data_IF_209001279466
#
_entry.id   IF_209001279466
#
_cell.length_a   1.000
_cell.length_b   1.000
_cell.length_c   1.000
_cell.angle_alpha   90.00
_cell.angle_beta   90.00
_cell.angle_gamma   90.00
#
_symmetry.space_group_name_H-M   'P 1'
#
loop_
_entity.id
_entity.type
_entity.pdbx_description
1 polymer ?
#
# COMPACT_ATOMS: atom_id res chain seq x y z
N UNK A 1 -11.68 19.13 -24.09
CA UNK A 1 -12.07 17.89 -23.83
C UNK A 1 -11.61 17.35 -22.37
N UNK A 2 -13.45 17.21 -21.73
CA UNK A 2 -13.27 16.81 -20.29
C UNK A 2 -12.75 15.52 -19.98
N UNK A 3 -11.58 15.10 -19.08
CA UNK A 3 -11.32 13.64 -18.94
C UNK A 3 -12.32 13.28 -17.53
N UNK A 4 -13.18 12.72 -17.69
CA UNK A 4 -13.98 11.88 -16.42
C UNK A 4 -13.23 11.17 -15.72
N UNK A 5 -13.19 11.44 -14.32
CA UNK A 5 -12.64 11.02 -13.01
C UNK A 5 -13.82 10.18 -12.90
N UNK A 6 -13.20 8.33 -12.64
CA UNK A 6 -14.43 7.85 -11.62
C UNK A 6 -14.04 7.74 -10.66
N UNK A 7 -14.76 8.35 -9.66
CA UNK A 7 -15.06 8.11 -8.29
C UNK A 7 -15.71 6.74 -8.22
N UNK A 8 -14.63 5.63 -7.63
CA UNK A 8 -15.40 4.53 -6.98
C UNK A 8 -16.27 4.55 -5.55
N UNK A 9 -17.29 4.65 -5.39
CA UNK A 9 -18.16 4.59 -4.15
C UNK A 9 -18.30 3.32 -3.65
N UNK A 10 -17.60 2.53 -2.38
CA UNK A 10 -18.20 1.31 -2.01
C UNK A 10 -18.86 1.51 -1.44
N UNK A 11 -20.51 0.68 -1.62
CA UNK A 11 -21.35 1.01 -0.58
C UNK A 11 -21.51 -0.50 -0.32
N UNK A 12 -21.09 -1.06 0.98
CA UNK A 12 -21.75 -2.46 1.26
C UNK A 12 -22.63 -2.72 2.54
N UNK A 13 -24.06 -2.89 2.27
CA UNK A 13 -24.80 -3.72 2.67
C UNK A 13 -24.72 -5.13 2.41
N UNK A 14 -24.70 -5.78 3.44
CA UNK A 14 -25.75 -7.15 3.57
C UNK A 14 -25.20 -8.06 4.68
N UNK A 15 -26.56 -8.54 5.58
CA UNK A 15 -26.89 -9.34 6.74
C UNK A 15 -25.96 -10.36 7.23
N UNK A 16 -26.31 -10.31 8.31
CA UNK A 16 -26.14 -11.33 9.37
C UNK A 16 -26.43 -12.68 8.66
N UNK A 17 -25.58 -13.75 9.11
CA UNK A 17 -26.23 -15.24 9.17
C UNK A 17 -25.75 -16.03 10.43
N UNK A 18 -26.14 -15.94 11.49
CA UNK A 18 -25.63 -17.06 12.60
C UNK A 18 -25.77 -18.40 12.40
N UNK A 19 -24.58 -19.59 12.44
CA UNK A 19 -24.66 -20.25 13.20
C UNK A 19 -23.41 -20.63 14.21
N UNK A 20 -24.78 -21.17 15.48
CA UNK A 20 -24.03 -21.54 16.42
C UNK A 20 -23.48 -22.98 16.46
N UNK A 21 -22.24 -23.16 16.93
CA UNK A 21 -22.07 -24.66 17.67
C UNK A 21 -20.39 -24.28 18.29
N UNK A 22 -20.55 -23.96 19.33
CA UNK A 22 -19.66 -24.77 20.18
C UNK A 22 -19.92 -25.41 21.28
N UNK A 23 -19.35 -26.41 21.75
CA UNK A 23 -19.70 -27.19 22.40
C UNK A 23 -19.16 -29.05 21.34
N UNK A 24 -18.01 -29.59 21.20
CA UNK A 24 -18.31 -31.27 21.89
C UNK A 24 -16.24 -31.26 22.25
N UNK A 25 -16.41 -32.06 23.09
CA UNK A 25 -15.60 -32.51 23.84
C UNK A 25 -14.41 -33.33 23.69
N UNK A 26 -13.04 -33.58 24.20
CA UNK A 26 -12.34 -33.69 24.15
C UNK A 26 -12.27 -35.63 24.31
N UNK A 27 -12.89 -36.24 23.84
CA UNK A 27 -12.03 -37.85 23.54
C UNK A 27 -12.57 -38.41 22.24
N UNK A 28 -11.58 -38.90 21.84
CA UNK A 28 -11.41 -39.91 20.29
C UNK A 28 -10.61 -39.38 19.36
N UNK A 29 -9.26 -40.40 18.93
CA UNK A 29 -8.11 -40.09 18.35
C UNK A 29 -7.03 -40.45 19.48
N UNK A 30 -7.56 -42.08 20.19
CA UNK A 30 -6.21 -43.21 19.77
C UNK A 30 -6.78 -44.02 18.78
N UNK A 31 -5.50 -43.72 17.92
CA UNK A 31 -6.14 -44.31 16.45
C UNK A 31 -5.45 -44.06 15.35
N UNK A 32 -4.09 -43.62 15.56
CA UNK A 32 -3.38 -43.72 14.36
C UNK A 32 -1.89 -43.60 14.84
N UNK A 33 -0.99 -44.78 14.63
CA UNK A 33 0.04 -45.29 14.45
C UNK A 33 0.38 -44.35 13.25
N UNK A 34 0.88 -42.92 13.47
CA UNK A 34 1.84 -41.95 12.63
C UNK A 34 3.06 -42.75 12.46
N UNK A 35 3.38 -43.12 10.88
CA UNK A 35 4.57 -43.92 10.72
C UNK A 35 5.87 -42.72 10.80
N UNK A 36 6.59 -42.08 11.97
CA UNK A 36 7.42 -41.16 11.85
C UNK A 36 8.60 -41.30 11.03
N UNK A 37 8.55 -42.72 10.31
CA UNK A 37 9.71 -42.52 9.39
C UNK A 37 9.14 -42.04 7.76
N UNK A 38 7.79 -42.08 7.74
CA UNK A 38 7.67 -41.18 6.78
C UNK A 38 7.39 -40.44 6.75
N UNK A 39 7.26 -39.32 8.50
CA UNK A 39 7.11 -38.17 8.29
C UNK A 39 8.53 -37.39 7.97
N UNK A 40 9.39 -38.26 9.08
CA UNK A 40 11.11 -37.93 8.82
C UNK A 40 11.24 -37.89 7.17
N UNK A 41 10.88 -38.32 6.49
CA UNK A 41 11.41 -38.50 5.04
C UNK A 41 10.72 -37.50 4.71
N UNK A 42 9.53 -37.13 4.76
CA UNK A 42 8.98 -35.60 4.00
C UNK A 42 9.71 -34.59 4.63
N UNK A 43 10.02 -34.79 5.68
CA UNK A 43 10.55 -33.40 6.70
C UNK A 43 11.84 -33.03 5.61
N UNK A 44 12.79 -34.00 5.80
CA UNK A 44 14.03 -34.07 4.61
C UNK A 44 13.90 -33.52 3.37
N UNK A 45 12.94 -34.45 2.92
CA UNK A 45 12.52 -33.30 1.23
C UNK A 45 12.23 -32.27 1.33
N UNK A 46 11.46 -31.60 2.14
CA UNK A 46 11.13 -30.27 2.88
C UNK A 46 12.44 -29.53 2.89
N UNK A 47 13.17 -29.80 3.45
CA UNK A 47 14.78 -29.14 3.95
C UNK A 47 15.39 -29.05 2.72
N UNK A 48 15.34 -30.28 1.87
CA UNK A 48 16.17 -30.21 0.69
C UNK A 48 15.58 -29.38 -0.15
N UNK A 49 14.36 -29.10 -0.24
CA UNK A 49 13.67 -28.20 -1.40
C UNK A 49 14.14 -26.03 -0.78
N UNK A 50 13.55 -26.09 0.49
CA UNK A 50 13.64 -24.71 1.43
C UNK A 50 15.54 -24.57 0.84
N UNK A 51 16.26 -25.06 1.44
CA UNK A 51 17.76 -24.98 0.63
C UNK A 51 18.45 -24.83 -0.37
N UNK A 52 17.58 -25.15 -1.27
CA UNK A 52 17.91 -24.30 -3.35
C UNK A 52 17.40 -22.80 -3.08
N UNK A 53 17.97 -21.87 -3.94
CA UNK A 53 18.04 -20.62 -3.90
C UNK A 53 16.86 -20.43 -4.34
N UNK A 54 15.56 -19.76 -4.23
CA UNK A 54 14.20 -19.61 -5.09
C UNK A 54 14.20 -19.16 -6.44
N UNK A 55 14.15 -20.47 -7.36
CA UNK A 55 14.14 -20.20 -8.79
C UNK A 55 13.22 -18.87 -8.74
N UNK A 56 13.35 -17.46 -8.71
CA UNK A 56 12.21 -17.04 -9.14
C UNK A 56 11.50 -16.55 -10.57
N UNK A 57 12.40 -17.40 -11.76
CA UNK A 57 11.76 -17.85 -13.10
C UNK A 57 12.23 -19.06 -13.61
N UNK A 58 11.11 -19.47 -14.58
CA UNK A 58 11.90 -20.84 -15.04
C UNK A 58 13.39 -20.45 -16.32
N UNK A 59 14.45 -20.50 -15.64
CA UNK A 59 15.49 -20.76 -16.55
C UNK A 59 15.18 -21.06 -18.01
N UNK A 60 15.41 -20.36 -18.78
CA UNK A 60 15.34 -20.90 -20.25
C UNK A 60 14.07 -19.96 -21.09
N UNK A 61 13.21 -19.96 -19.89
CA UNK A 61 11.81 -19.12 -20.46
C UNK A 61 11.52 -17.73 -20.50
N UNK A 62 11.27 -17.06 -21.65
CA UNK A 62 10.83 -15.44 -21.84
C UNK A 62 9.79 -15.69 -22.01
N UNK A 63 8.58 -14.44 -21.34
CA UNK A 63 7.71 -14.25 -22.28
C UNK A 63 7.68 -12.77 -23.22
N UNK A 64 6.76 -12.71 -24.04
CA UNK A 64 7.35 -11.12 -24.94
C UNK A 64 5.82 -10.90 -25.16
N UNK A 65 5.20 -9.69 -25.50
CA UNK A 65 4.37 -9.06 -25.94
C UNK A 65 4.62 -8.26 -27.00
N UNK A 66 4.37 -8.34 -28.64
CA UNK A 66 4.43 -7.32 -29.88
C UNK A 66 3.56 -6.01 -29.43
N UNK A 67 3.83 -4.96 -30.18
CA UNK A 67 2.24 -4.00 -29.92
C UNK A 67 1.13 -4.57 -30.85
N UNK A 68 0.59 -3.70 -30.63
CA UNK A 68 -0.78 -3.89 -31.58
C UNK A 68 -0.83 -4.00 -33.07
N UNK A 69 -0.23 -2.93 -33.75
CA UNK A 69 0.05 -2.93 -34.49
C UNK A 69 0.66 -4.03 -35.68
N UNK A 70 0.95 -5.53 -34.88
CA UNK A 70 1.79 -6.25 -35.45
C UNK A 70 1.24 -7.66 -34.43
N UNK A 71 0.17 -7.66 -34.09
CA UNK A 71 -0.88 -8.92 -32.95
C UNK A 71 -1.03 -10.24 -34.39
N UNK A 72 -1.52 -9.43 -35.70
CA UNK A 72 -1.76 -10.40 -37.02
C UNK A 72 -0.85 -11.29 -37.58
N UNK A 73 0.59 -10.72 -36.89
CA UNK A 73 1.57 -10.96 -37.65
C UNK A 73 2.65 -12.12 -37.19
N UNK A 74 2.57 -13.20 -37.20
CA UNK A 74 3.37 -14.49 -36.84
C UNK A 74 4.41 -13.99 -36.26
N UNK A 75 4.53 -14.24 -34.93
CA UNK A 75 6.12 -13.63 -34.36
C UNK A 75 7.57 -14.52 -35.19
N UNK A 76 7.54 -15.27 -35.30
CA UNK A 76 8.11 -16.10 -36.64
C UNK A 76 8.26 -15.17 -37.77
N UNK A 77 7.90 -14.79 -38.14
CA UNK A 77 7.41 -13.57 -39.25
C UNK A 77 7.95 -12.60 -39.57
N UNK A 78 8.31 -11.85 -37.47
CA UNK A 78 8.62 -10.75 -37.42
C UNK A 78 10.24 -10.68 -37.21
N UNK A 79 10.75 -9.47 -38.73
CA UNK A 79 12.29 -9.61 -39.11
C UNK A 79 13.04 -8.85 -37.77
N UNK A 80 12.78 -8.37 -36.43
CA UNK A 80 13.65 -7.59 -35.80
C UNK A 80 13.62 -8.85 -34.83
N UNK A 81 12.48 -9.69 -34.22
CA UNK A 81 12.45 -10.80 -33.39
C UNK A 81 14.07 -11.76 -34.24
N UNK A 82 13.77 -12.20 -35.63
CA UNK A 82 14.63 -13.21 -35.91
C UNK A 82 16.16 -12.99 -35.84
N UNK A 83 17.07 -11.97 -35.80
CA UNK A 83 18.00 -11.71 -35.30
C UNK A 83 18.76 -12.58 -33.87
N UNK A 84 17.57 -12.10 -33.10
CA UNK A 84 17.77 -12.06 -31.46
C UNK A 84 17.11 -13.93 -31.02
N UNK A 85 16.20 -14.33 -32.21
CA UNK A 85 15.49 -15.60 -32.19
C UNK A 85 16.87 -16.91 -32.36
N UNK A 86 17.47 -16.13 -33.63
CA UNK A 86 18.52 -17.07 -34.11
C UNK A 86 20.05 -17.13 -32.90
N UNK A 87 19.86 -15.49 -32.66
CA UNK A 87 20.96 -16.04 -31.52
C UNK A 87 20.62 -16.41 -30.23
N UNK A 88 19.57 -16.83 -29.82
CA UNK A 88 19.48 -17.56 -28.58
C UNK A 88 18.74 -18.56 -28.90
N UNK A 89 19.16 -19.44 -30.50
CA UNK A 89 18.43 -20.60 -30.53
C UNK A 89 16.95 -20.51 -29.98
N UNK A 90 15.62 -20.06 -30.76
CA UNK A 90 14.37 -19.50 -29.89
C UNK A 90 13.73 -20.69 -30.58
N UNK A 91 12.87 -21.21 -29.77
CA UNK A 91 11.23 -21.87 -29.85
C UNK A 91 10.52 -21.34 -29.84
N UNK A 92 9.36 -20.57 -30.52
CA UNK A 92 8.54 -19.81 -30.40
C UNK A 92 7.24 -20.93 -29.85
N UNK A 93 6.99 -20.81 -28.61
CA UNK A 93 5.75 -21.42 -28.24
C UNK A 93 4.26 -20.83 -28.15
N UNK A 94 3.52 -20.78 -29.06
CA UNK A 94 2.01 -19.77 -28.82
C UNK A 94 1.54 -20.14 -27.68
N UNK A 95 0.60 -19.36 -26.72
CA UNK A 95 0.06 -19.67 -25.91
C UNK A 95 -1.42 -19.47 -26.31
N UNK A 96 -1.90 -20.67 -26.51
CA UNK A 96 -2.97 -21.50 -27.10
C UNK A 96 -4.19 -21.76 -26.10
N UNK A 97 -5.51 -21.46 -26.23
CA UNK A 97 -6.60 -21.98 -25.41
C UNK A 97 -6.94 -23.65 -25.91
N UNK A 98 -7.27 -23.90 -25.16
CA UNK A 98 -8.05 -25.60 -25.09
C UNK A 98 -8.18 -26.55 -26.32
N UNK A 99 -8.77 -25.24 -27.52
CA UNK A 99 -8.99 -25.88 -28.76
C UNK A 99 -7.81 -25.65 -29.22
N UNK A 100 -6.09 -25.13 -29.10
CA UNK A 100 -5.17 -25.07 -30.07
C UNK A 100 -5.56 -23.76 -30.48
N UNK A 101 -6.26 -22.59 -30.65
CA UNK A 101 -6.59 -21.06 -31.03
C UNK A 101 -5.32 -20.54 -30.30
N UNK A 102 -4.67 -19.50 -31.20
CA UNK A 102 -3.87 -18.27 -30.59
C UNK A 102 -5.12 -17.32 -30.56
N UNK A 103 -5.47 -17.03 -29.23
CA UNK A 103 -6.15 -16.46 -28.58
C UNK A 103 -7.02 -15.77 -28.96
N UNK A 104 -8.30 -16.00 -29.51
CA UNK A 104 -8.90 -14.45 -30.02
C UNK A 104 -9.28 -13.23 -29.30
N UNK A 105 -9.32 -11.93 -30.18
CA UNK A 105 -9.20 -10.83 -30.11
C UNK A 105 -10.06 -10.53 -28.59
N UNK A 106 -10.22 -9.94 -27.42
CA UNK A 106 -10.60 -8.63 -26.97
C UNK A 106 -10.30 -9.53 -25.60
N UNK A 107 -9.67 -9.94 -25.20
CA UNK A 107 -8.71 -10.21 -23.59
C UNK A 107 -7.96 -9.62 -23.28
N UNK A 108 -6.90 -9.00 -23.85
CA UNK A 108 -5.34 -8.35 -23.72
C UNK A 108 -4.43 -8.93 -23.39
N UNK A 109 -4.36 -10.40 -23.95
CA UNK A 109 -3.41 -11.21 -24.35
C UNK A 109 -2.67 -11.25 -25.56
N UNK A 110 -3.69 -11.21 -26.22
CA UNK A 110 -3.29 -10.70 -27.92
C UNK A 110 -1.63 -10.25 -28.07
N UNK A 111 -0.80 -10.97 -29.18
CA UNK A 111 0.43 -10.86 -29.56
C UNK A 111 1.16 -11.09 -28.43
N UNK A 112 0.69 -12.07 -27.80
CA UNK A 112 2.22 -12.73 -26.36
C UNK A 112 2.46 -14.18 -26.90
N UNK A 113 3.59 -14.16 -26.58
CA UNK A 113 4.31 -15.81 -26.92
C UNK A 113 5.45 -15.58 -25.70
N UNK A 114 5.38 -17.00 -26.04
CA UNK A 114 6.21 -18.00 -24.64
C UNK A 114 7.70 -18.10 -25.72
N UNK A 115 8.65 -17.39 -25.40
CA UNK A 115 9.91 -18.19 -26.07
C UNK A 115 10.95 -19.19 -25.48
N UNK A 116 11.17 -20.49 -25.86
CA UNK A 116 12.41 -20.92 -25.23
C UNK A 116 13.45 -20.66 -25.93
N UNK A 117 14.65 -20.17 -25.32
CA UNK A 117 16.14 -19.96 -25.42
C UNK A 117 16.78 -21.43 -25.40
N UNK A 118 17.51 -21.42 -26.09
CA UNK A 118 18.73 -23.06 -26.11
C UNK A 118 19.59 -23.10 -25.20
N UNK A 119 19.91 -21.89 -24.15
CA UNK A 119 20.50 -22.14 -23.29
C UNK A 119 20.07 -21.30 -22.04
N UNK A 120 19.93 -22.07 -21.29
CA UNK A 120 18.84 -22.10 -19.75
C UNK A 120 19.52 -20.33 -19.15
N UNK A 121 21.01 -20.24 -19.09
CA UNK A 121 21.99 -19.24 -18.24
C UNK A 121 21.77 -18.34 -18.80
N UNK A 122 21.50 -17.82 -20.06
CA UNK A 122 21.55 -16.79 -20.86
C UNK A 122 19.89 -16.19 -20.88
N UNK A 123 19.44 -16.49 -19.96
CA UNK A 123 17.90 -15.75 -19.65
C UNK A 123 17.71 -14.48 -19.81
N UNK A 124 18.39 -14.15 -18.54
CA UNK A 124 18.60 -12.80 -18.25
C UNK A 124 19.33 -11.57 -19.58
N UNK A 125 20.08 -12.19 -19.82
CA UNK A 125 20.71 -11.25 -21.12
C UNK A 125 19.90 -11.31 -22.34
N UNK A 126 18.93 -12.76 -22.65
CA UNK A 126 17.79 -12.67 -24.08
C UNK A 126 17.13 -11.72 -23.16
N UNK A 127 16.44 -11.69 -22.15
CA UNK A 127 15.32 -10.35 -21.95
C UNK A 127 15.89 -9.02 -21.81
N UNK A 128 16.97 -8.57 -21.08
CA UNK A 128 17.29 -7.66 -21.74
C UNK A 128 18.30 -7.19 -23.26
N UNK A 129 18.26 -7.82 -23.62
CA UNK A 129 18.03 -7.63 -25.72
C UNK A 129 17.26 -7.39 -26.48
N UNK A 130 15.81 -8.24 -25.58
CA UNK A 130 14.30 -8.18 -26.11
C UNK A 130 13.49 -7.51 -26.07
N UNK A 131 14.32 -7.73 -24.66
CA UNK A 131 13.63 -5.34 -24.13
C UNK A 131 13.81 -4.55 -25.10
N UNK A 132 15.11 -4.41 -26.06
CA UNK A 132 15.49 -3.19 -26.84
C UNK A 132 14.78 -3.00 -28.13
N UNK A 133 13.88 -4.03 -28.44
CA UNK A 133 13.23 -4.41 -29.93
C UNK A 133 12.41 -3.21 -29.51
N UNK A 134 12.29 -2.42 -30.54
CA UNK A 134 10.88 -1.58 -30.58
C UNK A 134 9.76 -2.17 -31.33
N UNK A 135 9.69 -3.40 -31.48
CA UNK A 135 8.37 -4.01 -32.00
C UNK A 135 7.54 -4.85 -30.61
N UNK A 136 8.30 -4.44 -29.45
CA UNK A 136 7.78 -5.25 -28.46
C UNK A 136 7.17 -3.88 -27.67
N UNK A 137 5.69 -4.31 -27.11
CA UNK A 137 5.32 -3.72 -25.99
C UNK A 137 6.23 -4.33 -24.28
N UNK A 138 6.69 -5.76 -24.47
CA UNK A 138 7.70 -5.70 -22.70
C UNK A 138 7.97 -7.47 -23.54
N UNK A 139 9.24 -7.51 -22.85
CA UNK A 139 10.00 -8.30 -22.39
C UNK A 139 9.91 -8.99 -20.96
N UNK A 140 9.89 -10.09 -20.53
CA UNK A 140 10.44 -10.51 -19.46
C UNK A 140 10.51 -11.94 -19.13
N UNK A 141 11.27 -12.61 -18.20
CA UNK A 141 11.18 -13.93 -17.75
C UNK A 141 9.86 -14.53 -17.45
N UNK A 142 9.71 -16.01 -17.81
CA UNK A 142 8.66 -16.44 -17.18
C UNK A 142 8.51 -16.55 -15.64
N UNK A 143 8.23 -15.86 -15.26
CA UNK A 143 8.28 -15.74 -13.59
C UNK A 143 7.34 -17.30 -13.02
N UNK A 144 7.87 -17.57 -11.77
CA UNK A 144 7.29 -18.22 -11.28
C UNK A 144 6.48 -17.57 -9.82
N UNK A 145 5.16 -18.14 -9.84
CA UNK A 145 4.17 -17.73 -9.13
C UNK A 145 4.31 -18.51 -8.27
N UNK A 146 5.14 -18.56 -6.45
CA UNK A 146 4.42 -19.39 -5.81
C UNK A 146 3.03 -19.30 -5.05
N UNK A 147 2.46 -20.42 -5.33
CA UNK A 147 1.16 -20.42 -4.61
C UNK A 147 1.80 -21.01 -3.08
N UNK A 148 0.83 -20.07 -2.19
CA UNK A 148 1.07 -19.88 -0.87
C UNK A 148 0.55 -21.20 -0.35
N UNK A 149 1.13 -22.20 -0.42
CA UNK A 149 0.85 -23.49 0.17
C UNK A 149 1.98 -24.17 1.45
N UNK A 150 1.09 -23.53 2.60
CA UNK A 150 1.68 -23.59 4.22
C UNK A 150 2.93 -22.97 4.57
N UNK A 151 2.91 -21.79 5.04
CA UNK A 151 3.69 -20.68 5.41
C UNK A 151 3.13 -20.72 7.40
N UNK A 152 2.31 -21.17 7.11
CA UNK A 152 1.17 -21.16 8.96
C UNK A 152 2.22 -21.30 9.71
N UNK A 153 3.37 -22.02 9.32
CA UNK A 153 3.75 -22.47 11.20
C UNK A 153 5.66 -22.21 10.86
N UNK A 154 6.06 -21.38 10.33
CA UNK A 154 7.63 -20.89 10.09
C UNK A 154 7.73 -19.40 9.92
N UNK A 155 6.33 -18.49 9.29
CA UNK A 155 6.13 -17.30 9.74
C UNK A 155 5.71 -16.84 10.72
N UNK A 156 5.88 -17.59 11.84
CA UNK A 156 5.20 -17.03 13.50
C UNK A 156 5.90 -16.38 14.13
N UNK A 157 7.16 -15.56 13.37
CA UNK A 157 7.36 -14.52 13.57
C UNK A 157 6.36 -13.62 12.97
N UNK A 158 5.06 -13.85 12.57
CA UNK A 158 4.30 -12.01 12.09
C UNK A 158 5.28 -10.87 12.93
N UNK A 159 5.53 -10.14 11.62
CA UNK A 159 6.04 -8.81 12.01
C UNK A 159 5.65 -8.21 13.14
N UNK A 160 5.38 -8.18 14.57
CA UNK A 160 4.23 -7.49 15.54
C UNK A 160 5.23 -6.40 15.95
N UNK A 161 4.64 -5.38 16.08
CA UNK A 161 4.97 -4.32 16.53
C UNK A 161 5.52 -4.57 18.20
N UNK A 162 6.30 -3.74 19.11
CA UNK A 162 6.48 -4.11 20.01
C UNK A 162 5.76 -2.94 20.90
N UNK A 163 5.21 -1.91 20.46
CA UNK A 163 4.97 -0.79 20.58
C UNK A 163 3.26 -1.29 21.88
N UNK A 164 2.99 -0.14 22.92
CA UNK A 164 2.47 -0.55 24.42
C UNK A 164 0.83 -0.78 23.82
N UNK A 165 0.71 0.02 22.83
CA UNK A 165 -0.74 0.01 22.67
C UNK A 165 -1.27 -0.77 21.16
N UNK A 166 -0.36 -1.59 20.95
CA UNK A 166 -0.41 -2.61 19.80
C UNK A 166 -1.04 -3.97 20.04
N UNK A 167 -0.74 -3.63 21.56
CA UNK A 167 -0.95 -5.22 22.32
C UNK A 167 -1.69 -5.26 23.48
N UNK A 168 -2.17 -3.87 24.30
CA UNK A 168 -2.92 -3.87 24.94
C UNK A 168 -4.35 -3.44 24.68
N UNK A 169 -5.47 -3.67 25.90
CA UNK A 169 -6.93 -3.42 25.49
C UNK A 169 -6.54 -2.72 26.74
N UNK A 170 -8.22 -1.59 26.75
CA UNK A 170 -8.69 -1.11 27.66
C UNK A 170 -8.07 -0.37 28.04
N UNK A 171 -7.14 0.85 26.91
CA UNK A 171 -6.41 1.85 27.74
C UNK A 171 -7.48 3.34 27.88
N UNK A 172 -8.46 2.98 26.61
CA UNK A 172 -9.51 3.96 26.84
C UNK A 172 -10.85 3.42 27.13
N UNK A 173 -11.10 2.57 28.27
CA UNK A 173 -12.28 1.84 28.63
C UNK A 173 -13.15 0.81 27.86
N UNK A 174 -12.05 0.54 26.29
CA UNK A 174 -12.91 -0.25 25.41
C UNK A 174 -12.60 -1.77 25.58
N UNK A 175 -13.82 -2.26 25.26
CA UNK A 175 -13.32 -3.88 25.53
C UNK A 175 -12.71 -4.45 24.47
N UNK A 176 -12.11 -3.74 24.02
CA UNK A 176 -11.26 -4.77 22.49
C UNK A 176 -9.48 -4.11 22.28
N UNK A 177 -8.67 -4.56 21.63
CA UNK A 177 -7.29 -3.85 21.47
C UNK A 177 -7.34 -2.88 21.67
N UNK A 178 -6.47 -1.81 21.67
CA UNK A 178 -6.38 -0.35 21.98
C UNK A 178 -6.06 -0.23 20.08
N UNK A 179 -5.24 -0.69 19.21
CA UNK A 179 -5.32 -0.78 18.21
C UNK A 179 -5.91 -1.62 17.39
N UNK A 180 -7.15 -2.00 17.83
CA UNK A 180 -8.06 -3.55 16.92
C UNK A 180 -8.21 -3.26 15.81
N UNK A 181 -8.05 -1.78 14.78
CA UNK A 181 -7.69 -1.35 13.59
C UNK A 181 -7.06 -2.04 12.48
N UNK A 182 -6.20 -2.32 13.39
CA UNK A 182 -4.62 -3.01 12.38
C UNK A 182 -4.80 -4.35 12.75
N UNK A 183 -5.81 -4.92 13.42
CA UNK A 183 -5.76 -6.61 13.38
C UNK A 183 -7.06 -6.46 11.90
N UNK A 184 -7.92 -5.83 12.50
CA UNK A 184 -8.91 -5.53 11.30
C UNK A 184 -8.75 -5.47 9.65
N UNK A 185 -7.79 -4.65 9.91
CA UNK A 185 -7.14 -4.78 8.16
C UNK A 185 -5.87 -5.87 7.95
N UNK A 186 -5.80 -6.78 8.68
CA UNK A 186 -4.71 -7.60 8.59
C UNK A 186 -3.47 -7.26 8.69
N UNK A 187 -3.06 -6.07 9.45
CA UNK A 187 -1.63 -5.44 8.92
C UNK A 187 -0.58 -6.58 9.46
N UNK A 188 -0.96 -7.07 10.43
CA UNK A 188 0.32 -8.05 11.21
C UNK A 188 0.33 -9.53 9.91
N UNK A 189 -0.54 -9.26 9.03
CA UNK A 189 0.03 -10.57 7.73
C UNK A 189 0.41 -9.60 6.39
N UNK A 190 0.55 -8.36 6.40
CA UNK A 190 0.57 -7.33 6.10
C UNK A 190 2.52 -6.97 6.02
N UNK A 191 2.88 -6.82 6.94
CA UNK A 191 3.97 -6.20 7.76
C UNK A 191 5.11 -7.03 7.10
N UNK A 192 5.44 -8.44 7.20
CA UNK A 192 6.04 -9.12 6.93
C UNK A 192 6.28 -8.93 5.12
N UNK A 193 5.73 -8.36 4.33
CA UNK A 193 5.55 -8.20 2.94
C UNK A 193 6.14 -6.56 2.57
N UNK A 194 5.62 -5.75 3.64
CA UNK A 194 6.05 -4.13 3.03
C UNK A 194 5.64 -3.42 4.09
N UNK A 195 6.44 -2.57 5.02
CA UNK A 195 5.90 -1.61 5.49
C UNK A 195 6.09 -0.39 5.42
N UNK A 196 5.85 0.23 4.27
CA UNK A 196 6.14 1.55 3.51
C UNK A 196 7.49 2.01 2.91
N UNK A 197 8.29 1.07 2.98
CA UNK A 197 9.26 1.50 2.35
C UNK A 197 9.50 2.70 1.06
N UNK A 198 10.35 3.53 1.30
CA UNK A 198 10.04 4.73 0.29
C UNK A 198 8.94 5.52 0.15
N UNK A 199 7.82 4.93 0.72
CA UNK A 199 6.49 5.90 0.35
C UNK A 199 6.66 7.18 1.76
N UNK A 200 6.32 8.09 1.05
CA UNK A 200 5.54 9.53 1.65
C UNK A 200 4.33 10.04 1.18
N UNK A 201 3.74 10.44 2.23
CA UNK A 201 2.06 10.68 2.73
C UNK A 201 1.78 12.25 2.99
N UNK A 202 1.05 13.16 1.87
CA UNK A 202 0.96 14.29 2.16
C UNK A 202 -0.28 14.80 2.76
N UNK A 203 -0.16 14.97 4.36
CA UNK A 203 -1.05 14.72 5.16
C UNK A 203 -2.02 16.48 5.11
N UNK A 204 -2.67 16.65 4.70
CA UNK A 204 -3.05 17.90 4.04
C UNK A 204 -4.88 17.99 5.49
N UNK A 205 -3.62 18.73 6.35
CA UNK A 205 -4.77 18.63 7.67
C UNK A 205 -4.31 20.44 8.45
N UNK A 206 -4.61 20.13 9.95
CA UNK A 206 -4.54 21.11 10.80
C UNK A 206 -3.10 21.77 11.45
N UNK A 207 -2.13 20.23 10.43
CA UNK A 207 -1.11 20.79 11.45
C UNK A 207 -0.54 19.13 11.72
N UNK A 208 0.59 19.05 12.30
CA UNK A 208 1.24 18.16 13.19
C UNK A 208 2.41 18.76 14.18
N UNK A 209 1.89 18.14 15.37
CA UNK A 209 3.37 17.84 16.37
C UNK A 209 4.57 17.36 15.96
N UNK A 210 5.43 18.58 15.85
CA UNK A 210 6.76 18.59 15.21
C UNK A 210 7.74 17.96 16.39
N UNK A 211 7.44 18.00 17.39
CA UNK A 211 8.33 17.32 18.80
C UNK A 211 7.76 16.12 19.34
N UNK A 212 6.77 15.48 18.94
CA UNK A 212 5.68 14.11 19.09
C UNK A 212 7.02 13.00 19.12
N UNK A 213 7.50 12.78 20.07
CA UNK A 213 7.94 11.22 20.10
C UNK A 213 7.78 10.02 19.32
N UNK A 214 6.29 9.76 18.67
CA UNK A 214 5.92 8.61 17.86
C UNK A 214 6.28 9.29 16.79
N UNK A 215 5.98 10.47 16.13
CA UNK A 215 6.28 11.41 15.08
C UNK A 215 7.84 12.10 14.19
N UNK A 216 8.31 12.53 15.31
CA UNK A 216 9.66 13.83 14.89
C UNK A 216 9.94 13.08 13.79
N UNK A 217 10.57 11.93 13.71
CA UNK A 217 11.71 11.08 12.69
C UNK A 217 10.46 10.60 11.60
N UNK A 218 9.26 10.81 11.77
CA UNK A 218 8.66 10.60 10.21
C UNK A 218 8.18 11.86 9.41
N UNK A 219 8.53 12.79 9.48
CA UNK A 219 7.99 14.14 9.12
C UNK A 219 9.52 14.96 8.16
N UNK A 220 9.23 15.08 7.00
CA UNK A 220 9.92 15.70 6.34
C UNK A 220 9.37 16.48 5.69
N UNK A 221 9.79 17.70 5.23
CA UNK A 221 9.86 18.87 4.20
C UNK A 221 7.90 19.90 5.21
N UNK A 222 7.87 19.66 6.09
CA UNK A 222 6.54 20.71 6.61
C UNK A 222 6.30 21.75 5.74
N UNK A 223 5.00 22.11 5.54
CA UNK A 223 4.78 23.19 4.81
C UNK A 223 3.34 23.87 5.62
N UNK A 224 3.28 25.29 5.90
CA UNK A 224 2.13 26.15 6.24
C UNK A 224 1.77 26.93 5.16
N UNK A 225 0.11 26.76 4.60
CA UNK A 225 -0.44 27.20 3.78
C UNK A 225 -1.62 28.40 4.44
N UNK A 226 -1.63 27.98 5.63
CA UNK A 226 -2.43 29.05 6.22
C UNK A 226 -2.66 30.21 5.87
N UNK A 227 -3.88 30.93 5.68
CA UNK A 227 -3.88 32.39 4.84
C UNK A 227 -5.22 33.12 4.76
N UNK A 228 -5.35 33.76 6.05
CA UNK A 228 -6.64 33.96 6.43
C UNK A 228 -6.49 34.74 7.12
N UNK A 229 -7.56 36.21 6.55
CA UNK A 229 -8.14 37.25 7.20
C UNK A 229 -9.28 36.89 8.28
N UNK A 230 -8.97 36.83 9.93
CA UNK A 230 -9.77 37.14 10.73
C UNK A 230 -10.22 37.62 11.80
N UNK A 231 -9.93 39.20 10.69
CA UNK A 231 -10.73 40.11 11.63
C UNK A 231 -12.11 40.59 11.27
N UNK A 232 -12.87 39.95 10.69
CA UNK A 232 -14.61 39.71 10.70
C UNK A 232 -15.13 38.36 11.32
N UNK A 233 -14.10 37.94 12.55
CA UNK A 233 -14.94 36.80 13.16
C UNK A 233 -15.85 37.25 13.87
N UNK A 234 -17.24 36.04 14.29
CA UNK A 234 -18.14 36.56 15.02
C UNK A 234 -17.72 37.30 16.26
N UNK A 235 -18.69 38.10 17.13
CA UNK A 235 -17.66 39.13 18.14
C UNK A 235 -18.07 38.27 19.32
N UNK A 236 -18.69 36.88 18.92
CA UNK A 236 -18.67 35.78 20.44
C UNK A 236 -17.08 34.88 20.08
N UNK A 237 -16.40 35.30 19.05
CA UNK A 237 -15.05 34.03 18.58
C UNK A 237 -14.33 35.50 18.56
N UNK A 238 -12.74 34.62 18.77
CA UNK A 238 -11.31 34.94 19.28
C UNK A 238 -10.15 34.42 18.31
N UNK A 239 -9.00 35.33 18.10
CA UNK A 239 -8.07 34.45 17.75
C UNK A 239 -7.44 33.26 18.90
N UNK A 240 -6.40 32.26 18.55
CA UNK A 240 -5.84 31.95 19.58
C UNK A 240 -4.67 32.29 19.26
N UNK A 241 -3.47 32.35 20.57
CA UNK A 241 -2.80 32.49 20.78
C UNK A 241 -1.82 31.53 20.32
N UNK A 242 -0.53 32.06 19.63
CA UNK A 242 0.43 30.85 18.89
C UNK A 242 0.22 30.59 17.44
N UNK A 243 -0.89 30.81 16.57
CA UNK A 243 -1.33 30.68 15.71
C UNK A 243 -1.11 32.36 14.73
N UNK A 244 -0.52 32.44 13.91
CA UNK A 244 -0.25 33.36 13.08
C UNK A 244 -1.09 33.78 11.91
N UNK A 245 -1.86 32.95 11.31
CA UNK A 245 -2.98 32.89 9.96
C UNK A 245 -2.86 33.52 8.95
N UNK A 246 -1.97 34.14 8.26
CA UNK A 246 -1.87 35.02 7.56
C UNK A 246 -0.39 34.63 6.73
N UNK A 247 1.11 33.98 7.16
CA UNK A 247 2.44 33.78 7.26
C UNK A 247 2.36 32.31 6.90
N UNK A 248 2.39 31.83 5.73
CA UNK A 248 2.11 30.49 5.01
C UNK A 248 3.77 30.51 5.46
N UNK A 249 4.50 29.70 6.20
CA UNK A 249 6.10 29.14 6.41
C UNK A 249 6.19 27.71 6.84
N UNK A 250 7.35 27.46 7.37
CA UNK A 250 7.50 25.71 7.33
C UNK A 250 7.07 25.48 9.13
N UNK A 251 6.43 26.43 9.72
CA UNK A 251 6.06 26.09 11.20
C UNK A 251 4.38 24.96 11.17
N UNK A 252 4.32 24.09 11.29
CA UNK A 252 3.17 23.28 10.98
C UNK A 252 2.85 22.80 12.59
N UNK A 253 3.13 23.70 13.43
CA UNK A 253 2.31 23.21 14.59
C UNK A 253 1.29 22.79 15.11
N UNK A 254 0.58 21.84 15.59
CA UNK A 254 -0.98 21.55 15.70
C UNK A 254 -1.67 21.82 17.00
N UNK A 255 -1.86 23.14 16.43
CA UNK A 255 -2.85 23.58 18.02
C UNK A 255 -4.06 22.93 17.66
N UNK A 256 -4.80 22.09 17.07
CA UNK A 256 -6.27 21.81 17.25
C UNK A 256 -5.72 20.03 17.65
N UNK A 257 -4.92 19.56 17.09
CA UNK A 257 -4.57 17.85 16.63
C UNK A 257 -4.77 17.31 16.34
N UNK A 258 -5.68 17.58 15.15
CA UNK A 258 -6.55 16.49 14.41
C UNK A 258 -5.57 15.84 13.64
N UNK A 259 -4.88 16.55 12.89
CA UNK A 259 -3.70 16.37 11.94
C UNK A 259 -2.31 15.53 12.43
N UNK A 260 -1.99 15.65 13.43
CA UNK A 260 -1.43 14.97 14.61
C UNK A 260 -2.05 13.24 14.75
N UNK A 261 -3.12 13.44 14.84
CA UNK A 261 -4.19 12.07 15.10
C UNK A 261 -3.75 11.25 13.85
N UNK A 262 -4.37 12.40 12.80
CA UNK A 262 -4.18 11.59 11.30
C UNK A 262 -2.82 10.94 11.01
N UNK A 263 -1.88 11.94 11.24
CA UNK A 263 -0.14 11.61 10.98
C UNK A 263 -0.18 10.11 11.74
N UNK A 264 -0.44 10.10 13.01
CA UNK A 264 -0.16 8.74 13.79
C UNK A 264 -0.48 7.88 13.38
N UNK A 265 -1.47 7.57 13.08
CA UNK A 265 -2.65 6.55 12.02
C UNK A 265 -1.55 6.31 10.74
N UNK A 266 -1.13 7.04 10.07
CA UNK A 266 -0.44 6.58 9.25
C UNK A 266 1.09 5.81 9.16
N UNK A 267 1.69 7.10 9.95
CA UNK A 267 3.14 6.43 9.89
C UNK A 267 3.76 6.67 11.71
N UNK A 268 3.22 6.38 12.80
CA UNK A 268 3.84 6.62 13.93
C UNK A 268 4.96 5.37 13.95
N UNK A 269 5.88 6.29 14.35
CA UNK A 269 7.22 5.61 14.65
C UNK A 269 6.95 3.98 15.34
N UNK A 270 6.58 2.81 14.48
CA UNK A 270 6.56 1.70 14.99
C UNK A 270 7.99 1.06 15.64
N UNK A 271 7.66 -0.16 16.70
CA UNK A 271 8.50 -0.68 17.17
C UNK A 271 9.34 0.10 17.95
N UNK A 272 9.46 0.46 18.51
CA UNK A 272 10.60 1.99 19.52
C UNK A 272 9.72 1.85 20.54
N UNK A 273 8.61 1.07 21.20
CA UNK A 273 8.77 0.38 22.34
C UNK A 273 7.61 1.81 23.16
N UNK A 274 7.38 2.44 22.21
CA UNK A 274 6.43 3.59 22.47
C UNK A 274 4.78 3.94 22.08
N UNK A 275 4.12 4.43 22.63
CA UNK A 275 2.61 4.96 21.96
C UNK A 275 1.91 4.17 20.98
N UNK A 276 1.92 3.90 20.16
CA UNK A 276 1.36 3.30 18.94
C UNK A 276 1.81 2.73 17.44
N UNK A 277 1.83 1.36 17.29
CA UNK A 277 1.94 1.26 15.44
C UNK A 277 1.19 2.26 14.57
N UNK A 278 2.09 2.71 13.47
CA UNK A 278 1.40 3.36 12.00
C UNK A 278 1.04 2.34 11.13
N UNK A 279 0.67 2.38 10.22
CA UNK A 279 0.32 1.60 9.18
C UNK A 279 1.64 1.34 8.50
N UNK A 280 2.11 2.46 7.96
CA UNK A 280 3.39 1.98 7.09
C UNK A 280 4.83 2.59 8.63
N UNK A 281 5.20 1.55 8.96
CA UNK A 281 6.47 1.56 9.38
C UNK A 281 7.55 2.77 9.24
N UNK A 282 8.33 2.60 8.20
CA UNK A 282 8.92 3.03 7.24
C UNK A 282 8.20 4.30 6.87
N UNK A 283 6.99 4.50 6.45
CA UNK A 283 6.28 5.41 5.69
C UNK A 283 6.73 6.88 6.41
N UNK A 284 7.08 8.02 5.25
CA UNK A 284 7.49 9.59 5.93
C UNK A 284 5.98 9.97 5.75
N UNK A 285 5.46 11.41 6.76
CA UNK A 285 4.43 12.61 6.56
C UNK A 285 5.28 13.58 6.06
N UNK A 286 4.77 14.22 5.14
CA UNK A 286 4.90 15.44 4.75
C UNK A 286 3.30 16.48 5.75
N UNK A 287 3.76 16.62 6.19
CA UNK A 287 2.34 17.63 6.80
C UNK A 287 2.11 18.99 6.34
N UNK A 288 1.14 19.29 5.75
CA UNK A 288 0.69 20.21 4.98
C UNK A 288 -0.74 21.18 5.84
N UNK A 289 -0.18 22.06 6.92
CA UNK A 289 -0.80 22.79 7.63
C UNK A 289 -1.92 23.96 6.74
N UNK A 290 -3.20 23.41 6.55
CA UNK A 290 -3.73 24.31 6.10
C UNK A 290 -5.27 24.83 6.72
N UNK A 291 -5.65 23.99 8.10
CA UNK A 291 -6.29 24.61 9.05
C UNK A 291 -5.86 25.13 10.20
N UNK A 292 -6.75 26.17 10.81
CA UNK A 292 -6.36 27.24 11.60
C UNK A 292 -7.18 27.04 13.17
N UNK A 293 -7.17 27.25 13.80
CA UNK A 293 -8.07 26.99 15.25
C UNK A 293 -8.48 28.70 15.24
N UNK A 294 -10.04 28.59 15.88
CA UNK A 294 -10.21 29.97 16.94
C UNK A 294 -10.84 29.30 18.17
N UNK A 295 -10.92 30.10 18.90
CA UNK A 295 -11.60 29.75 20.09
C UNK A 295 -13.28 30.74 20.14
N UNK A 296 -14.63 30.09 20.18
CA UNK A 296 -15.92 30.95 20.63
C UNK A 296 -16.35 30.33 21.60
N UNK A 297 -17.37 31.20 22.25
CA UNK A 297 -18.03 31.82 23.76
C UNK A 297 -18.98 29.83 23.22
N UNK A 298 -19.01 29.32 24.48
CA UNK A 298 -19.98 27.92 24.75
C UNK A 298 -20.58 28.39 25.11
N UNK A 299 -21.07 29.60 25.51
CA UNK A 299 -21.69 29.91 26.70
C UNK A 299 -21.02 29.25 28.50
N UNK A 300 -21.60 30.43 29.82
CA UNK A 300 -20.78 29.91 31.15
C UNK A 300 -19.61 30.35 31.21
N UNK A 301 -19.10 31.03 30.46
CA UNK A 301 -17.63 31.97 30.77
C UNK A 301 -16.55 30.54 30.17
N UNK A 302 -17.18 30.09 29.21
CA UNK A 302 -16.14 28.76 28.83
C UNK A 302 -15.81 29.15 27.29
N UNK A 303 -14.42 28.99 26.66
CA UNK A 303 -14.20 28.93 24.96
C UNK A 303 -13.96 27.94 24.76
N UNK A 304 -14.56 27.39 23.58
CA UNK A 304 -14.44 26.12 22.76
C UNK A 304 -13.43 26.44 21.28
N UNK A 305 -12.10 25.56 21.28
CA UNK A 305 -11.58 25.41 20.07
C UNK A 305 -12.54 25.00 19.20
N UNK A 306 -11.98 25.69 18.46
CA UNK A 306 -12.29 24.75 16.68
C UNK A 306 -11.63 24.63 15.97
N UNK A 307 -11.18 23.72 14.96
CA UNK A 307 -10.57 23.70 13.78
C UNK A 307 -11.45 23.66 12.66
N UNK A 308 -10.72 24.97 11.80
CA UNK A 308 -11.49 25.29 9.96
C UNK A 308 -10.57 25.65 9.52
N UNK A 309 -11.11 25.02 8.81
CA UNK A 309 -10.42 24.77 7.29
C UNK A 309 -11.12 25.60 6.23
N UNK A 310 -10.28 26.06 4.83
CA UNK A 310 -10.58 27.03 3.83
C UNK A 310 -10.75 26.20 2.87
N UNK A 311 -11.31 26.82 1.82
CA UNK A 311 -11.29 25.84 0.03
C UNK A 311 -10.18 26.60 -0.03
N UNK A 312 -9.72 28.09 -0.20
CA UNK A 312 -8.17 28.24 -0.85
C UNK A 312 -7.07 27.85 -0.63
N UNK A 313 -7.10 28.02 1.10
CA UNK A 313 -5.43 26.58 1.65
C UNK A 313 -5.95 25.36 1.13
N UNK A 314 -7.15 24.74 1.03
CA UNK A 314 -6.95 23.48 0.53
C UNK A 314 -6.61 23.26 -0.88
N UNK A 315 -7.05 24.35 -1.57
CA UNK A 315 -6.59 24.38 -3.37
C UNK A 315 -5.09 24.43 -3.46
N UNK A 316 -4.50 25.37 -2.74
CA UNK A 316 -3.47 25.84 -3.00
C UNK A 316 -2.35 24.50 -1.91
N UNK A 317 -2.76 23.75 -1.15
CA UNK A 317 -1.85 22.61 -0.48
C UNK A 317 -2.19 21.89 -1.79
N UNK A 318 -3.36 21.21 -2.02
CA UNK A 318 -3.75 19.94 -3.24
C UNK A 318 -2.28 20.42 -4.22
N UNK A 319 -2.45 21.50 -4.56
CA UNK A 319 -1.95 21.57 -5.99
C UNK A 319 -0.12 21.95 -5.51
N UNK A 320 0.47 22.56 -4.15
CA UNK A 320 1.67 21.95 -3.91
C UNK A 320 2.14 20.67 -3.54
N UNK A 321 1.05 19.95 -3.07
CA UNK A 321 1.64 17.79 -2.52
C UNK A 321 1.42 17.13 -4.00
N UNK A 322 0.69 18.08 -5.11
CA UNK A 322 0.85 17.41 -6.48
C UNK A 322 2.27 17.86 -7.01
N UNK A 323 2.45 19.06 -7.14
CA UNK A 323 3.57 20.15 -7.82
C UNK A 323 5.26 19.20 -7.53
N UNK A 324 5.03 18.63 -5.77
CA UNK A 324 6.44 17.68 -5.17
C UNK A 324 6.13 16.68 -5.31
N UNK A 325 5.57 16.37 -6.61
CA UNK A 325 5.50 14.68 -7.11
C UNK A 325 5.27 13.68 -5.89
N UNK A 326 4.39 13.97 -4.38
CA UNK A 326 4.00 12.99 -3.58
C UNK A 326 3.06 11.87 -3.92
N UNK A 327 2.98 10.90 -3.95
CA UNK A 327 2.45 9.98 -4.54
C UNK A 327 0.80 9.58 -3.89
N UNK A 328 0.79 9.94 -2.60
CA UNK A 328 -0.20 9.81 -2.11
C UNK A 328 -0.93 11.23 -1.23
N UNK A 329 -1.79 11.65 -1.39
CA UNK A 329 -2.34 12.77 -0.34
C UNK A 329 -3.53 11.90 0.67
N UNK A 330 -3.73 12.36 1.58
CA UNK A 330 -4.34 12.35 2.45
C UNK A 330 -5.33 13.57 3.03
N UNK A 331 -6.85 13.59 3.02
CA UNK A 331 -7.59 14.26 3.39
C UNK A 331 -8.85 14.00 3.99
N UNK A 332 -8.45 13.94 5.22
CA UNK A 332 -9.45 13.53 6.74
C UNK A 332 -10.43 14.55 6.56
N UNK A 333 -11.02 15.25 5.80
CA UNK A 333 -11.86 16.37 5.99
C UNK A 333 -12.77 15.96 5.00
N UNK A 334 -14.11 16.74 5.35
CA UNK A 334 -15.48 16.99 4.40
C UNK A 334 -16.01 18.27 4.40
N UNK A 335 -16.67 19.09 3.45
CA UNK A 335 -17.86 20.04 3.82
C UNK A 335 -18.59 20.40 2.58
N UNK A 336 -19.55 21.22 2.87
CA UNK A 336 -20.61 21.82 2.12
C UNK A 336 -19.95 21.52 0.83
N UNK A 337 -20.71 21.62 -0.49
CA UNK A 337 -20.08 21.76 -1.91
C UNK A 337 -19.60 22.90 -2.27
N UNK A 338 -18.78 23.40 -3.08
CA UNK A 338 -18.24 24.77 -3.47
C UNK A 338 -18.19 24.41 -4.86
N UNK A 339 -18.90 25.51 -5.96
CA UNK A 339 -19.08 24.96 -7.35
C UNK A 339 -17.44 25.98 -8.18
#
# INVERSE_FOLDING_TARGET
MRRKVKIIVGLLVVLLLVITAGFMTKKWWAGADVDLANQQKKAKKLEDFNNKPPLNYIPGEIIIKVKDNLIDTPASSISSLTALNNKYQVEIVPLTDEEGRERTQGIGFEGTYKLKIGQANQTEMAVAEYKKDPNLQFAEPNYLYQISNNLVDSITQTKRPNDPYFKSSNSWDQQFQDQWNLYNINLPKAWPLSTGENTAVAVIDTGADLAHEDLKDKIINPKDMVDVDISQLPTNCRAVPGEDYTQPDNEVDDIVGHGTHVSGIIAATTNNKTGIAGIGWKTKIIPIKTGFAIECDAGGGQYERIGLLTNENLNRAIRYAANKNTKIINLSLGGPYSY
#
